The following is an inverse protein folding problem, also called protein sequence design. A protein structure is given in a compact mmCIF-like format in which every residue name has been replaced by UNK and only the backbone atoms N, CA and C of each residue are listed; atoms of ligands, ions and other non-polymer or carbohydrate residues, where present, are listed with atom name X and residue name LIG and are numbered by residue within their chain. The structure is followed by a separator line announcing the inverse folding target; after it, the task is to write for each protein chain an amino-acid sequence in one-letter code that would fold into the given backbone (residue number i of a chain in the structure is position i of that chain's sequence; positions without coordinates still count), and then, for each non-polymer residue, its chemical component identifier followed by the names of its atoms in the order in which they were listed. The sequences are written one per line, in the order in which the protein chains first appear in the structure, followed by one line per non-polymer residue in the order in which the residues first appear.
data_IF_752291316277
#
_entry.id   IF_752291316277
#
_cell.length_a   1.000
_cell.length_b   1.000
_cell.length_c   1.000
_cell.angle_alpha   90.00
_cell.angle_beta   90.00
_cell.angle_gamma   90.00
#
_symmetry.space_group_name_H-M   'P 1'
#
loop_
_entity.id
_entity.type
_entity.pdbx_description
1 polymer ?
#
# COMPACT_ATOMS: atom_id res chain seq x y z
N UNK A 1 -26.10 0.23 -16.98
CA UNK A 1 -24.60 0.19 -16.56
C UNK A 1 -24.18 -0.47 -15.08
N UNK A 2 -24.18 -1.51 -14.25
CA UNK A 2 -24.23 -1.49 -12.94
C UNK A 2 -22.58 -1.11 -13.09
N UNK A 3 -22.39 0.00 -12.22
CA UNK A 3 -20.77 0.12 -11.74
C UNK A 3 -20.12 -0.91 -10.82
N UNK A 4 -19.88 -2.07 -11.17
CA UNK A 4 -19.05 -2.75 -10.22
C UNK A 4 -17.65 -1.77 -9.34
N UNK A 5 -18.67 -1.01 -8.35
CA UNK A 5 -17.55 -0.27 -7.51
C UNK A 5 -17.18 -1.51 -6.32
N UNK A 6 -15.95 -1.38 -5.68
CA UNK A 6 -15.40 -2.18 -4.49
C UNK A 6 -16.82 -2.42 -4.07
N UNK A 7 -16.28 -3.79 -3.10
CA UNK A 7 -17.12 -4.03 -2.36
C UNK A 7 -17.54 -3.02 -1.03
N UNK A 8 -18.61 -2.10 -0.55
CA UNK A 8 -18.62 -1.37 0.31
C UNK A 8 -17.74 -2.02 1.83
N UNK A 9 -17.95 -3.37 1.95
CA UNK A 9 -16.89 -3.63 3.01
C UNK A 9 -15.42 -3.38 2.98
N UNK A 10 -15.08 -3.57 1.94
CA UNK A 10 -13.30 -3.24 1.45
C UNK A 10 -13.07 -2.08 1.32
N UNK A 11 -14.39 -1.15 1.44
CA UNK A 11 -13.84 0.16 1.59
C UNK A 11 -13.83 0.70 3.40
N UNK A 12 -15.34 0.05 4.19
CA UNK A 12 -14.82 0.06 5.27
C UNK A 12 -13.24 -0.41 5.90
N UNK A 13 -12.99 -1.62 5.52
CA UNK A 13 -11.39 -2.59 5.76
C UNK A 13 -10.49 -1.26 5.73
N UNK A 14 -11.08 -0.90 4.97
CA UNK A 14 -9.53 0.21 4.37
C UNK A 14 -9.60 1.30 4.84
N UNK A 15 -10.97 2.11 5.22
CA UNK A 15 -11.09 3.18 6.69
C UNK A 15 -10.49 3.06 7.77
N UNK A 16 -11.05 1.56 8.24
CA UNK A 16 -10.63 1.21 9.36
C UNK A 16 -9.51 0.68 9.85
N UNK A 17 -8.44 0.45 8.70
CA UNK A 17 -7.32 -0.05 8.76
C UNK A 17 -6.05 1.40 8.11
N UNK A 18 -7.10 2.50 7.89
CA UNK A 18 -6.22 3.86 7.51
C UNK A 18 -6.18 4.66 9.24
N UNK A 19 -7.40 4.50 9.73
CA UNK A 19 -7.80 5.37 10.82
C UNK A 19 -6.73 4.83 12.05
N UNK A 20 -6.81 3.14 11.89
CA UNK A 20 -5.48 2.94 13.30
C UNK A 20 -3.98 3.29 13.09
N UNK A 21 -3.58 2.94 11.43
CA UNK A 21 -2.80 3.70 11.11
C UNK A 21 -2.35 5.60 11.27
N UNK A 22 -3.14 6.08 11.77
CA UNK A 22 -3.33 7.80 11.82
C UNK A 22 -1.74 8.35 12.50
N UNK A 23 -1.31 7.97 13.29
CA UNK A 23 0.46 7.82 13.95
C UNK A 23 1.53 7.77 12.88
N UNK A 24 1.37 7.44 11.89
CA UNK A 24 2.00 7.52 10.41
C UNK A 24 2.16 8.83 10.35
N UNK A 25 1.25 9.61 10.28
CA UNK A 25 0.78 11.08 10.07
C UNK A 25 1.96 12.40 11.09
N UNK A 26 1.25 11.66 12.22
CA UNK A 26 1.99 11.93 13.68
C UNK A 26 3.71 12.15 13.55
N UNK A 27 3.88 10.75 13.29
CA UNK A 27 5.30 10.43 13.02
C UNK A 27 6.40 11.12 11.43
N UNK A 28 5.38 11.08 10.74
CA UNK A 28 5.77 12.06 9.63
C UNK A 28 5.75 13.70 9.90
N UNK A 29 5.03 13.81 10.57
CA UNK A 29 5.25 15.69 10.73
C UNK A 29 6.15 15.94 11.71
N UNK A 30 7.20 15.15 12.27
CA UNK A 30 8.24 15.16 13.44
C UNK A 30 9.63 14.85 12.72
N UNK A 31 10.65 15.30 12.67
CA UNK A 31 11.89 16.05 11.98
C UNK A 31 12.50 15.60 10.72
N UNK A 32 13.12 16.35 9.94
CA UNK A 32 12.83 16.02 8.42
C UNK A 32 13.02 14.84 7.40
N UNK A 33 13.45 13.59 8.07
CA UNK A 33 13.50 12.52 7.41
C UNK A 33 12.02 11.32 7.37
N UNK A 34 11.18 12.33 8.40
CA UNK A 34 9.79 11.28 8.60
C UNK A 34 8.90 12.27 7.35
N UNK A 35 9.08 12.86 6.68
CA UNK A 35 8.69 14.07 5.64
C UNK A 35 8.41 12.87 4.27
N UNK A 36 9.94 12.48 4.07
CA UNK A 36 10.24 11.22 2.75
C UNK A 36 9.05 9.87 2.95
N UNK A 37 9.14 9.44 4.61
CA UNK A 37 8.34 8.54 4.49
C UNK A 37 6.98 8.99 3.78
N UNK A 38 6.29 9.87 4.16
CA UNK A 38 5.01 9.94 3.37
C UNK A 38 4.89 10.45 1.80
N UNK A 39 5.93 10.56 1.19
CA UNK A 39 6.57 10.43 -0.35
C UNK A 39 6.58 9.46 -0.69
N UNK A 40 7.34 8.23 0.14
CA UNK A 40 7.47 7.24 -0.04
C UNK A 40 6.24 6.35 -0.34
N UNK A 41 5.15 6.66 0.69
CA UNK A 41 3.89 6.19 0.70
C UNK A 41 3.10 6.29 -0.40
N UNK A 42 3.39 7.86 -1.22
CA UNK A 42 2.48 8.71 -2.07
C UNK A 42 2.83 7.69 -3.42
N UNK A 43 4.24 7.76 -3.47
CA UNK A 43 4.57 6.48 -4.28
C UNK A 43 4.26 5.30 -4.81
N UNK A 44 4.48 4.45 -3.56
CA UNK A 44 3.75 3.48 -3.57
C UNK A 44 2.48 3.00 -3.68
N UNK A 45 1.37 3.84 -3.32
CA UNK A 45 0.02 4.16 -3.42
C UNK A 45 -0.36 4.40 -4.98
N UNK A 46 0.30 4.98 -5.89
CA UNK A 46 0.03 5.40 -7.34
C UNK A 46 0.10 4.32 -7.50
N UNK A 47 -0.14 2.89 -8.25
CA UNK A 47 -0.14 1.91 -8.86
C UNK A 47 -1.76 1.56 -8.40
N UNK A 48 -2.31 1.95 -7.37
CA UNK A 48 -3.95 1.62 -6.85
C UNK A 48 -4.72 2.74 -7.72
N UNK A 49 -4.18 4.13 -7.70
CA UNK A 49 -5.06 5.04 -7.84
C UNK A 49 -5.20 5.28 -9.50
N UNK A 50 -3.88 4.84 -10.03
CA UNK A 50 -3.74 4.54 -11.36
C UNK A 50 -4.85 3.34 -11.92
N UNK A 51 -4.38 2.27 -11.49
CA UNK A 51 -5.62 1.51 -11.45
C UNK A 51 -7.14 1.73 -11.72
N UNK A 52 -7.38 2.07 -10.61
CA UNK A 52 -8.84 2.72 -10.37
C UNK A 52 -9.64 3.94 -11.05
N UNK A 53 -8.50 4.77 -11.59
CA UNK A 53 -8.39 5.74 -12.76
C UNK A 53 -8.93 5.03 -14.15
N UNK A 54 -8.21 4.22 -14.75
CA UNK A 54 -8.41 3.15 -15.60
C UNK A 54 -9.43 2.46 -15.89
N UNK A 55 -9.82 1.68 -14.57
CA UNK A 55 -11.09 0.35 -14.77
C UNK A 55 -12.27 1.14 -15.03
N UNK A 56 -12.19 2.65 -14.73
CA UNK A 56 -13.79 3.20 -15.19
C UNK A 56 -13.90 3.28 -16.53
N UNK A 57 -12.78 3.17 -17.61
CA UNK A 57 -12.82 3.06 -18.79
C UNK A 57 -12.73 1.77 -19.40
N UNK A 58 -12.28 0.80 -18.62
CA UNK A 58 -12.28 -1.01 -19.61
C UNK A 58 -13.38 -1.72 -18.64
N UNK A 59 -14.38 -1.27 -17.84
CA UNK A 59 -15.35 -2.06 -17.25
C UNK A 59 -15.03 -3.68 -16.35
N UNK A 60 -13.65 -3.62 -16.57
CA UNK A 60 -13.11 -4.45 -15.93
C UNK A 60 -13.97 -5.27 -14.44
N UNK A 61 -14.13 -6.82 -14.89
CA UNK A 61 -14.49 -7.36 -13.13
C UNK A 61 -13.48 -7.49 -12.33
N UNK A 62 -13.24 -6.83 -11.32
CA UNK A 62 -12.23 -7.05 -10.04
C UNK A 62 -12.51 -8.39 -9.57
N UNK A 63 -11.86 -9.70 -9.54
CA UNK A 63 -11.94 -10.49 -8.20
C UNK A 63 -11.29 -9.85 -7.15
N UNK A 64 -12.63 -10.19 -5.53
CA UNK A 64 -12.28 -9.76 -4.73
C UNK A 64 -11.47 -10.81 -4.09
N UNK A 65 -10.98 -9.88 -3.31
CA UNK A 65 -9.23 -11.25 -2.29
C UNK A 65 -9.86 -10.37 -1.20
N UNK A 66 -10.78 -11.78 -0.63
CA UNK A 66 -11.45 -11.54 1.12
C UNK A 66 -10.27 -11.94 1.75
N UNK A 67 -9.31 -12.77 1.63
CA UNK A 67 -8.35 -13.38 2.24
C UNK A 67 -7.55 -12.28 2.70
N UNK A 68 -7.10 -11.57 1.88
CA UNK A 68 -5.88 -10.30 1.99
C UNK A 68 -6.74 -8.68 3.10
N UNK A 69 -8.02 -8.83 2.45
CA UNK A 69 -8.88 -8.18 3.30
C UNK A 69 -8.81 -8.56 4.42
N UNK A 70 -9.48 -9.86 5.12
CA UNK A 70 -9.15 -10.26 6.09
C UNK A 70 -8.25 -10.44 6.97
N UNK A 71 -6.72 -10.65 6.43
CA UNK A 71 -5.88 -10.74 7.11
C UNK A 71 -5.62 -9.17 7.43
N UNK A 72 -5.46 -8.62 5.95
CA UNK A 72 -4.99 -6.87 6.56
C UNK A 72 -5.88 -5.94 7.98
N UNK A 73 -7.25 -6.50 8.28
CA UNK A 73 -8.49 -6.29 9.20
C UNK A 73 -7.26 -6.92 10.42
N UNK A 74 -7.21 -8.14 10.48
CA UNK A 74 -6.51 -9.09 11.20
C UNK A 74 -5.31 -8.79 12.20
N UNK A 75 -4.61 -8.04 11.11
CA UNK A 75 -3.33 -7.41 11.02
C UNK A 75 -3.06 -6.55 11.90
N UNK A 76 -4.51 -5.22 11.79
CA UNK A 76 -4.51 -4.09 11.81
C UNK A 76 -5.19 -3.99 13.53
N UNK A 77 -6.15 -5.10 13.77
CA UNK A 77 -6.65 -5.21 15.15
C UNK A 77 -5.71 -6.25 16.08
N UNK A 78 -4.68 -7.11 15.91
CA UNK A 78 -4.41 -7.49 16.53
C UNK A 78 -2.74 -6.33 16.48
N UNK A 79 -2.55 -5.54 16.08
CA UNK A 79 -1.49 -4.46 15.93
C UNK A 79 -2.35 -3.67 17.01
N UNK A 80 -3.15 -3.26 17.02
CA UNK A 80 -4.08 -2.36 17.88
C UNK A 80 -4.05 -2.79 19.26
N UNK A 81 -4.41 -3.77 19.26
CA UNK A 81 -4.32 -4.48 20.94
C UNK A 81 -2.57 -5.04 21.23
N UNK A 82 -2.02 -5.25 20.58
CA UNK A 82 -0.60 -4.90 20.84
C UNK A 82 -0.24 -3.63 21.24
N UNK A 83 -0.49 -2.67 20.70
CA UNK A 83 0.40 -1.19 20.56
C UNK A 83 1.47 -1.54 19.48
N UNK A 84 1.08 -2.64 18.76
CA UNK A 84 2.66 -2.54 17.40
C UNK A 84 2.21 -1.80 16.51
N UNK A 85 2.14 -0.86 16.09
CA UNK A 85 2.44 0.14 14.86
C UNK A 85 2.58 -0.59 13.55
N UNK A 86 3.69 -1.48 13.55
CA UNK A 86 4.10 -2.59 12.20
C UNK A 86 3.15 -3.27 12.05
N UNK A 87 2.41 -3.71 12.71
CA UNK A 87 1.15 -4.56 12.15
C UNK A 87 -0.22 -3.60 11.97
N UNK A 88 -0.01 -2.46 12.23
CA UNK A 88 -1.18 -1.50 11.67
C UNK A 88 -0.51 -1.45 10.36
N UNK A 89 0.83 -0.77 10.29
CA UNK A 89 1.00 -0.52 8.73
C UNK A 89 0.75 -1.51 7.70
N UNK A 90 1.14 -2.54 8.37
CA UNK A 90 1.26 -4.19 7.03
C UNK A 90 -0.01 -4.43 7.04
N UNK A 91 -1.05 -4.25 7.71
CA UNK A 91 -2.42 -4.48 8.02
C UNK A 91 -2.99 -3.29 7.08
N UNK A 92 -2.63 -2.28 6.90
CA UNK A 92 -2.74 -1.17 6.23
C UNK A 92 -2.78 -1.29 4.58
N UNK A 93 -1.29 -1.73 4.55
CA UNK A 93 -0.48 -2.42 3.09
C UNK A 93 -1.50 -3.66 2.68
N UNK A 94 -1.84 -4.73 3.56
CA UNK A 94 -2.89 -5.16 3.08
C UNK A 94 -4.12 -5.23 2.43
N UNK A 95 -4.46 -4.05 2.98
CA UNK A 95 -5.94 -4.01 2.79
C UNK A 95 -6.03 -2.85 1.66
N UNK A 96 -4.75 -2.45 1.65
CA UNK A 96 -4.80 -1.59 0.02
C UNK A 96 -3.88 -2.59 -1.40
N UNK A 97 -3.31 -3.02 -0.88
CA UNK A 97 -2.97 -4.28 -1.68
C UNK A 97 -4.14 -5.37 -2.49
N UNK A 98 -5.51 -5.43 -1.47
CA UNK A 98 -6.61 -6.28 -2.16
C UNK A 98 -7.75 -5.51 -2.25
N UNK A 99 -6.96 -4.12 -2.96
CA UNK A 99 -8.06 -3.66 -4.11
C UNK A 99 -7.49 -3.25 -5.54
N UNK A 100 -6.15 -4.11 -5.58
CA UNK A 100 -5.64 -4.42 -6.75
C UNK A 100 -5.84 -5.82 -7.41
N UNK A 101 -6.18 -5.78 -8.46
CA UNK A 101 -6.26 -7.18 -8.99
C UNK A 101 -5.28 -8.37 -8.40
N UNK A 102 -5.84 -9.64 -8.56
CA UNK A 102 -4.33 -10.64 -8.25
C UNK A 102 -3.47 -10.77 -9.50
N UNK A 103 -2.16 -10.38 -8.81
CA UNK A 103 -0.98 -10.54 -9.79
C UNK A 103 0.23 -11.07 -9.22
N UNK A 104 1.44 -12.07 -9.88
CA UNK A 104 2.59 -12.26 -9.42
C UNK A 104 3.14 -11.28 -8.38
N UNK A 105 3.46 -9.91 -9.21
CA UNK A 105 4.41 -8.64 -8.53
C UNK A 105 3.45 -7.90 -7.35
N UNK A 106 2.42 -8.31 -6.95
CA UNK A 106 1.77 -7.78 -5.77
C UNK A 106 2.43 -8.21 -4.81
N UNK A 107 3.26 -9.32 -4.34
CA UNK A 107 3.98 -9.68 -3.39
C UNK A 107 5.28 -8.87 -3.31
N UNK A 108 5.96 -8.52 -4.52
CA UNK A 108 7.06 -8.08 -4.03
C UNK A 108 6.81 -6.13 -4.05
N UNK A 109 5.48 -5.75 -4.42
CA UNK A 109 5.00 -4.44 -4.69
C UNK A 109 4.63 -4.29 -2.74
N UNK A 110 3.55 -5.31 -2.68
CA UNK A 110 3.64 -5.81 -0.87
C UNK A 110 4.89 -5.33 0.03
N UNK A 111 5.90 -6.17 0.22
CA UNK A 111 6.95 -6.02 0.20
C UNK A 111 7.85 -4.59 0.71
N UNK A 112 7.59 -4.02 -0.90
CA UNK A 112 7.62 -2.86 -0.76
C UNK A 112 7.40 -1.68 0.33
N UNK A 113 6.36 -1.84 0.50
CA UNK A 113 5.87 -1.37 2.00
C UNK A 113 6.45 -0.87 3.02
N UNK A 114 7.27 -1.77 3.29
CA UNK A 114 7.82 -1.36 4.78
C UNK A 114 8.87 -0.50 4.32
N UNK A 115 8.93 0.13 3.06
CA UNK A 115 9.79 1.34 2.65
C UNK A 115 9.47 2.46 3.08
N UNK A 116 8.03 2.97 3.34
CA UNK A 116 7.36 3.84 3.46
C UNK A 116 6.83 3.75 5.31
N UNK A 117 7.35 2.55 5.74
CA UNK A 117 6.96 2.42 7.16
C UNK A 117 8.16 2.93 8.58
N UNK A 118 7.68 3.44 9.47
CA UNK A 118 8.99 3.81 10.44
C UNK A 118 9.95 3.03 10.86
N UNK A 119 9.05 1.57 11.07
CA UNK A 119 10.29 0.75 11.12
C UNK A 119 11.48 0.21 10.20
N UNK A 120 11.53 0.94 8.54
CA UNK A 120 12.79 0.97 8.19
C UNK A 120 13.16 1.94 8.68
N UNK A 121 13.15 3.54 8.89
CA UNK A 121 13.93 4.44 9.83
C UNK A 121 14.71 3.41 10.53
N UNK A 122 14.11 2.86 11.49
CA UNK A 122 15.14 2.16 12.90
C UNK A 122 15.91 1.39 11.96
N UNK A 123 15.74 0.27 11.39
CA UNK A 123 16.78 -0.64 10.54
C UNK A 123 17.59 0.47 10.15
N UNK A 124 17.78 0.93 9.01
CA UNK A 124 18.01 1.94 7.95
C UNK A 124 19.09 2.88 8.96
N UNK A 125 18.21 3.45 9.38
CA UNK A 125 19.29 4.38 10.20
C UNK A 125 20.68 4.19 11.36
N UNK A 126 20.51 2.81 11.57
CA UNK A 126 21.21 2.18 12.05
C UNK A 126 22.58 1.93 11.66
N UNK A 127 22.24 1.44 10.94
CA UNK A 127 23.01 0.63 9.40
C UNK A 127 23.97 2.07 8.54
N UNK A 128 22.62 2.46 7.72
CA UNK A 128 23.12 2.98 6.46
C UNK A 128 22.43 4.36 6.47
N UNK A 129 22.63 5.54 7.46
CA UNK A 129 21.90 6.66 7.38
C UNK A 129 22.00 8.12 6.63
N UNK A 130 22.74 7.48 5.78
CA UNK A 130 23.18 8.39 4.50
C UNK A 130 22.32 7.84 3.31
N UNK A 131 21.96 6.51 3.19
CA UNK A 131 21.35 5.60 1.99
C UNK A 131 20.00 5.78 2.06
N UNK A 132 19.59 5.96 3.47
CA UNK A 132 18.34 5.84 3.90
C UNK A 132 17.29 6.11 2.47
N UNK A 133 17.25 7.62 2.70
CA UNK A 133 16.36 8.55 1.61
C UNK A 133 16.59 7.51 0.25
N UNK A 134 17.58 7.13 -0.73
CA UNK A 134 17.73 6.57 -1.86
C UNK A 134 17.36 5.48 -1.70
N UNK A 135 17.56 4.51 -0.35
CA UNK A 135 16.67 3.24 -0.30
C UNK A 135 14.96 3.33 -0.02
N UNK A 136 14.93 4.38 0.13
CA UNK A 136 12.85 4.50 0.32
C UNK A 136 12.18 4.39 -0.95
N UNK A 137 13.18 6.00 -1.62
CA UNK A 137 12.27 5.81 -2.62
C UNK A 137 12.65 4.95 -3.72
N UNK A 138 13.81 4.15 -3.93
CA UNK A 138 13.61 3.30 -5.02
C UNK A 138 13.03 2.36 -4.74
N UNK A 139 13.12 1.64 -3.56
CA UNK A 139 12.22 0.63 -3.04
C UNK A 139 10.68 0.69 -3.34
N UNK A 140 9.87 1.96 -2.77
CA UNK A 140 8.75 2.60 -3.24
C UNK A 140 8.85 2.24 -4.77
N UNK A 141 9.52 3.24 -5.77
CA UNK A 141 9.33 3.59 -6.86
C UNK A 141 9.10 2.22 -8.11
N UNK A 142 10.58 1.54 -8.04
CA UNK A 142 10.78 0.07 -8.68
C UNK A 142 9.59 -0.66 -8.76
N UNK A 143 9.04 -0.70 -8.02
CA UNK A 143 7.65 -1.82 -7.95
C UNK A 143 6.72 -0.91 -8.10
N UNK A 144 6.25 -0.26 -7.82
CA UNK A 144 5.34 1.24 -8.20
C UNK A 144 5.26 0.88 -9.70
N UNK A 145 6.07 1.53 -10.13
CA UNK A 145 6.70 1.50 -11.74
C UNK A 145 6.53 0.52 -12.56
N UNK A 146 6.88 -0.66 -11.78
CA UNK A 146 6.77 -2.15 -12.85
C UNK A 146 5.47 -2.21 -12.40
N UNK A 147 4.62 -2.25 -11.30
CA UNK A 147 2.71 -2.65 -11.36
C UNK A 147 2.19 -1.83 -12.05
N UNK A 148 2.46 -0.67 -12.33
CA UNK A 148 1.67 0.29 -12.68
C UNK A 148 1.60 -0.15 -14.38
N UNK A 149 3.01 0.22 -15.13
CA UNK A 149 3.15 -1.22 -16.21
C UNK A 149 2.52 -2.38 -16.28
N UNK A 150 2.45 -2.34 -15.82
CA UNK A 150 2.03 -4.15 -15.72
C UNK A 150 0.72 -3.74 -15.68
N UNK A 151 -0.20 -3.28 -15.25
CA UNK A 151 -1.62 -3.32 -15.18
C UNK A 151 -1.90 -2.48 -16.72
N UNK A 152 -1.19 -1.66 -17.07
CA UNK A 152 -1.19 -0.99 -18.34
C UNK A 152 -1.64 -1.91 -19.39
N UNK A 153 -0.36 -3.34 -19.47
CA UNK A 153 -0.58 -3.81 -20.56
C UNK A 153 -1.41 -5.26 -20.20
N UNK A 154 -1.76 -5.35 -19.28
CA UNK A 154 -2.77 -6.47 -19.01
C UNK A 154 -4.43 -5.99 -19.56
N UNK A 155 -4.63 -4.26 -19.69
CA UNK A 155 -5.99 -3.57 -19.76
C UNK A 155 -5.51 -3.35 -21.00
N UNK A 156 -4.39 -2.89 -22.00
CA UNK A 156 -4.47 -3.28 -23.50
C UNK A 156 -4.50 -4.71 -24.24
N UNK A 157 -4.25 -5.92 -23.19
CA UNK A 157 -4.80 -7.21 -23.77
C UNK A 157 -5.97 -7.69 -24.01
N UNK A 158 -6.85 -6.81 -22.76
CA UNK A 158 -8.60 -8.01 -22.75
C UNK A 158 -8.75 -6.46 -22.57
N UNK A 159 -9.76 -5.58 -23.79
CA UNK A 159 -10.25 -4.79 -23.76
C UNK A 159 -11.86 -4.55 -23.87
#
# INVERSE_FOLDING_TARGET
MIRNRPPIIAVFICIYCMVNSLDLIVTWMHPSQARLGAVALIIWVTPVVFYWSLRNRFNEKTKDRPILLGLGLLLSFNGMLGSLNVLEHIGLACAIGALLPPFPMNLVWLASSLSWMPAFDWLGGRFFPEYIIAARILISAIPACYMAHSIQTRISVNP
#
